data_IF_934271709792
#
_entry.id   IF_934271709792
#
_cell.length_a   1.000
_cell.length_b   1.000
_cell.length_c   1.000
_cell.angle_alpha   90.00
_cell.angle_beta   90.00
_cell.angle_gamma   90.00
#
_symmetry.space_group_name_H-M   'P 1'
#
loop_
_entity.id
_entity.type
_entity.pdbx_description
1 polymer ?
#
# COMPACT_ATOMS: atom_id res chain seq x y z
N UNK A 1 40.97 -20.01 14.15
CA UNK A 1 39.85 -20.17 13.81
C UNK A 1 38.49 -19.80 14.67
N UNK A 2 38.94 -20.02 15.93
CA UNK A 2 37.40 -19.95 16.76
C UNK A 2 37.02 -18.66 16.67
N UNK A 3 37.52 -17.33 16.42
CA UNK A 3 36.83 -15.88 16.29
C UNK A 3 35.52 -15.89 15.33
N UNK A 4 35.92 -16.79 14.36
CA UNK A 4 34.91 -16.76 13.05
C UNK A 4 33.63 -17.49 13.73
N UNK A 5 33.86 -18.73 14.04
CA UNK A 5 32.66 -19.51 14.42
C UNK A 5 31.63 -18.55 15.22
N UNK A 6 32.19 -17.38 16.42
CA UNK A 6 31.34 -16.54 17.45
C UNK A 6 30.53 -15.45 16.30
N UNK A 7 31.09 -15.33 15.42
CA UNK A 7 30.70 -14.36 14.24
C UNK A 7 29.25 -15.08 13.50
N UNK A 8 29.88 -16.43 13.18
CA UNK A 8 28.71 -16.76 12.04
C UNK A 8 27.71 -17.54 13.27
N UNK A 9 28.04 -17.79 14.44
CA UNK A 9 26.31 -17.74 15.40
C UNK A 9 25.91 -16.62 15.53
N UNK A 10 26.21 -15.12 15.96
CA UNK A 10 25.76 -14.03 16.35
C UNK A 10 24.74 -14.06 15.19
N UNK A 11 25.34 -14.06 13.86
CA UNK A 11 24.65 -14.06 12.64
C UNK A 11 23.22 -14.68 12.50
N UNK A 12 23.57 -16.15 12.74
CA UNK A 12 22.61 -16.88 12.45
C UNK A 12 21.36 -16.35 13.12
N UNK A 13 21.80 -16.51 14.63
CA UNK A 13 20.78 -15.94 16.00
C UNK A 13 20.00 -14.46 15.39
N UNK A 14 20.34 -13.52 14.64
CA UNK A 14 20.02 -11.90 13.82
C UNK A 14 18.67 -12.59 13.09
N UNK A 15 19.55 -13.72 11.87
CA UNK A 15 18.70 -14.23 11.24
C UNK A 15 17.52 -14.59 11.65
N UNK A 16 17.70 -15.74 12.59
CA UNK A 16 16.32 -15.90 12.94
C UNK A 16 15.27 -15.46 13.52
N UNK A 17 15.89 -14.17 14.50
CA UNK A 17 15.18 -13.47 14.97
C UNK A 17 14.13 -12.49 13.75
N UNK A 18 15.22 -12.15 13.03
CA UNK A 18 14.45 -11.25 11.91
C UNK A 18 13.47 -11.75 11.30
N UNK A 19 13.39 -12.88 10.79
CA UNK A 19 12.32 -14.21 10.11
C UNK A 19 11.41 -13.99 11.26
N UNK A 20 11.23 -14.76 12.16
CA UNK A 20 10.49 -14.33 13.35
C UNK A 20 9.92 -13.41 13.35
N UNK A 21 10.07 -12.23 13.21
CA UNK A 21 9.92 -10.94 12.86
C UNK A 21 8.80 -10.44 11.75
N UNK A 22 9.87 -10.74 10.63
CA UNK A 22 9.29 -10.98 8.88
C UNK A 22 8.06 -11.73 9.25
N UNK A 23 7.99 -13.04 10.34
CA UNK A 23 6.41 -13.96 9.88
C UNK A 23 5.50 -13.11 10.14
N UNK A 24 5.92 -12.47 11.77
CA UNK A 24 4.84 -12.04 12.63
C UNK A 24 4.47 -10.85 11.69
N UNK A 25 5.16 -10.38 10.97
CA UNK A 25 4.62 -8.86 10.20
C UNK A 25 3.74 -9.21 9.25
N UNK A 26 3.67 -10.23 8.59
CA UNK A 26 3.48 -10.61 7.32
C UNK A 26 1.92 -11.28 7.83
N UNK A 27 1.84 -12.13 8.82
CA UNK A 27 0.68 -12.12 9.54
C UNK A 27 -0.37 -11.19 9.67
N UNK A 28 0.24 -9.80 10.84
CA UNK A 28 -0.54 -8.92 10.59
C UNK A 28 -0.80 -7.90 9.84
N UNK A 29 0.59 -7.98 8.16
CA UNK A 29 -0.62 -7.27 7.69
C UNK A 29 -2.05 -8.47 6.80
N UNK A 30 -1.97 -9.40 6.81
CA UNK A 30 -2.47 -10.17 6.32
C UNK A 30 -4.17 -9.82 6.87
N UNK A 31 -4.21 -9.96 8.18
CA UNK A 31 -5.21 -9.61 8.91
C UNK A 31 -5.68 -8.92 8.48
N UNK A 32 -4.60 -7.31 9.07
CA UNK A 32 -5.28 -5.93 8.44
C UNK A 32 -5.63 -5.86 6.68
N UNK A 33 -5.44 -6.77 6.09
CA UNK A 33 -5.82 -6.47 4.52
C UNK A 33 -7.37 -7.28 4.15
N UNK A 34 -7.58 -8.43 5.02
CA UNK A 34 -8.55 -9.21 5.39
C UNK A 34 -9.18 -7.92 5.66
N UNK A 35 -9.32 -7.12 6.61
CA UNK A 35 -10.60 -5.92 7.37
C UNK A 35 -10.81 -5.04 5.93
N UNK A 36 -9.45 -5.09 5.72
CA UNK A 36 -9.78 -3.53 3.99
C UNK A 36 -10.10 -4.46 3.22
N UNK A 37 -10.34 -5.26 2.90
CA UNK A 37 -11.29 -6.22 1.46
C UNK A 37 -12.91 -6.36 2.01
N UNK A 38 -13.42 -6.54 3.41
CA UNK A 38 -14.59 -6.89 3.40
C UNK A 38 -15.32 -5.26 3.97
N UNK A 39 -14.32 -4.06 4.27
CA UNK A 39 -15.09 -2.59 4.46
C UNK A 39 -15.43 -1.96 2.92
N UNK A 40 -15.04 -2.21 1.73
CA UNK A 40 -15.46 -1.34 0.97
C UNK A 40 -15.77 -1.87 -0.58
N UNK A 41 -17.27 -2.77 -0.81
CA UNK A 41 -17.84 -3.02 -1.77
C UNK A 41 -18.93 -1.87 -1.66
N UNK A 42 -18.58 -0.45 -2.62
CA UNK A 42 -19.35 0.48 -3.08
C UNK A 42 -20.50 0.26 -3.00
N UNK A 43 -21.51 0.62 -2.39
CA UNK A 43 -22.55 0.05 -3.07
C UNK A 43 -22.97 1.46 -4.44
N UNK A 44 -23.15 0.63 -5.33
CA UNK A 44 -23.28 1.33 -6.75
C UNK A 44 -24.29 3.06 -6.37
N UNK A 45 -23.36 3.90 -6.57
CA UNK A 45 -24.58 4.87 -6.48
C UNK A 45 -25.91 4.67 -7.21
N UNK A 46 -27.16 4.77 -6.15
CA UNK A 46 -28.18 4.33 -6.38
C UNK A 46 -29.58 5.81 -7.48
N UNK A 47 -28.33 6.52 -8.18
CA UNK A 47 -28.65 7.23 -8.75
C UNK A 47 -28.17 7.88 -10.36
N UNK A 48 -29.07 8.65 -11.23
CA UNK A 48 -28.74 8.56 -12.17
C UNK A 48 -27.60 9.47 -12.72
N UNK A 49 -26.09 9.03 -12.54
CA UNK A 49 -25.02 9.56 -12.34
C UNK A 49 -24.76 10.69 -13.80
N UNK A 50 -25.25 11.62 -13.78
CA UNK A 50 -25.25 12.38 -15.29
C UNK A 50 -23.64 12.60 -15.26
N UNK A 51 -23.29 12.01 -16.63
CA UNK A 51 -21.82 12.75 -17.06
C UNK A 51 -21.63 13.73 -17.50
N UNK A 52 -21.24 14.67 -16.73
CA UNK A 52 -21.31 15.75 -16.72
C UNK A 52 -19.95 15.88 -17.66
N UNK A 53 -19.78 15.76 -18.57
CA UNK A 53 -18.75 16.27 -19.44
C UNK A 53 -18.97 16.95 -20.53
N UNK A 54 -18.56 18.48 -20.64
CA UNK A 54 -18.40 18.87 -21.63
C UNK A 54 -17.42 19.16 -22.07
N UNK A 55 -16.83 18.72 -23.66
CA UNK A 55 -15.68 19.17 -23.88
C UNK A 55 -15.53 20.66 -24.70
N UNK A 56 -14.83 21.35 -23.50
CA UNK A 56 -14.34 22.84 -23.37
C UNK A 56 -13.34 22.22 -23.89
N UNK A 57 -12.34 22.73 -24.89
CA UNK A 57 -11.22 23.23 -24.72
C UNK A 57 -10.33 23.12 -24.02
N UNK A 58 -10.48 22.27 -22.95
CA UNK A 58 -9.58 22.72 -21.82
C UNK A 58 -7.65 22.19 -22.31
N UNK A 59 -6.93 23.13 -22.04
CA UNK A 59 -5.43 23.39 -22.29
C UNK A 59 -5.36 21.93 -21.38
N UNK A 60 -4.00 21.26 -21.89
CA UNK A 60 -3.11 19.85 -21.18
C UNK A 60 -2.76 20.62 -20.18
N UNK A 61 -2.18 21.54 -19.76
CA UNK A 61 -2.07 22.45 -19.04
C UNK A 61 -2.98 23.07 -17.71
N UNK A 62 -4.00 23.27 -18.40
CA UNK A 62 -4.78 23.34 -16.96
C UNK A 62 -5.21 22.25 -15.99
N UNK A 63 -5.39 20.97 -17.01
CA UNK A 63 -5.30 19.49 -16.42
C UNK A 63 -4.17 19.47 -15.51
N UNK A 64 -2.61 19.84 -15.47
CA UNK A 64 -2.15 19.75 -14.76
C UNK A 64 -2.29 20.63 -12.88
N UNK A 65 -2.02 21.77 -13.37
CA UNK A 65 -2.88 22.70 -12.76
C UNK A 65 -4.05 22.27 -11.55
N UNK A 66 -4.81 21.57 -11.91
CA UNK A 66 -6.05 21.48 -11.46
C UNK A 66 -5.90 19.97 -10.41
N UNK A 67 -4.77 18.91 -11.13
CA UNK A 67 -4.56 17.50 -10.56
C UNK A 67 -3.84 18.07 -9.17
N UNK A 68 -2.80 18.93 -9.25
CA UNK A 68 -1.79 19.42 -8.14
C UNK A 68 -2.58 20.14 -6.92
N UNK A 69 -3.52 20.53 -7.47
CA UNK A 69 -4.18 21.68 -6.69
C UNK A 69 -4.95 20.64 -5.97
N UNK A 70 -5.94 19.36 -6.61
CA UNK A 70 -6.94 18.68 -5.79
C UNK A 70 -6.11 17.65 -5.24
N UNK A 71 -4.89 17.40 -5.97
CA UNK A 71 -4.60 16.01 -5.37
C UNK A 71 -5.07 14.47 -5.66
N UNK A 72 -6.08 14.97 -7.14
CA UNK A 72 -6.52 13.10 -7.38
C UNK A 72 -5.43 13.06 -8.39
#
# INVERSE_FOLDING_TARGET
>A
MSKFQHGLKDLLKVLIVFTICTCIFYMALRMVHGEYERQHRYDPPGGAAVKVYQPAEQSWTDRLSIFFQLGE
#
